data_IF_896441624002
#
_entry.id   IF_896441624002
#
_cell.length_a   1.000
_cell.length_b   1.000
_cell.length_c   1.000
_cell.angle_alpha   90.00
_cell.angle_beta   90.00
_cell.angle_gamma   90.00
#
_symmetry.space_group_name_H-M   'P 1'
#
loop_
_entity.id
_entity.type
_entity.pdbx_description
1 polymer ?
#
# COMPACT_ATOMS: atom_id res chain seq x y z
N UNK A 1 -16.77 -4.98 -6.50
CA UNK A 1 -16.61 -5.56 -8.17
C UNK A 1 -17.81 -5.57 -9.08
N UNK A 2 -18.61 -6.31 -8.83
CA UNK A 2 -19.76 -7.09 -9.63
C UNK A 2 -20.95 -6.02 -9.58
N UNK A 3 -20.93 -5.11 -8.18
CA UNK A 3 -22.18 -3.90 -8.09
C UNK A 3 -21.29 -2.76 -9.38
N UNK A 4 -20.42 -2.39 -9.10
CA UNK A 4 -20.09 -1.35 -9.81
C UNK A 4 -20.56 -1.60 -11.31
N UNK A 5 -19.42 -2.52 -11.77
CA UNK A 5 -19.64 -2.90 -13.25
C UNK A 5 -21.18 -3.37 -13.73
N UNK A 6 -21.94 -3.40 -12.77
CA UNK A 6 -23.87 -3.62 -13.16
C UNK A 6 -24.31 -2.20 -12.86
N UNK A 7 -24.02 -1.50 -12.20
CA UNK A 7 -24.27 -0.18 -12.27
C UNK A 7 -23.80 0.81 -14.01
N UNK A 8 -22.48 0.54 -14.37
CA UNK A 8 -21.99 1.11 -15.16
C UNK A 8 -22.85 0.46 -16.43
N UNK A 9 -22.80 -0.66 -16.15
CA UNK A 9 -23.36 -1.23 -18.01
C UNK A 9 -25.06 -0.95 -17.75
N UNK A 10 -26.17 -0.38 -16.50
CA UNK A 10 -27.03 0.15 -16.72
C UNK A 10 -27.46 1.62 -17.01
N UNK A 11 -26.04 2.06 -16.68
CA UNK A 11 -25.94 3.62 -17.11
C UNK A 11 -25.67 3.97 -18.94
N UNK A 12 -24.90 2.98 -19.12
CA UNK A 12 -24.19 2.78 -20.57
C UNK A 12 -25.26 2.35 -21.65
N UNK A 13 -26.72 1.53 -20.93
CA UNK A 13 -28.03 0.72 -21.58
C UNK A 13 -28.89 2.42 -21.37
N UNK A 14 -29.16 2.55 -20.24
CA UNK A 14 -29.72 4.13 -20.25
C UNK A 14 -29.97 5.27 -21.07
N UNK A 15 -28.11 5.09 -21.29
CA UNK A 15 -28.02 6.55 -22.72
C UNK A 15 -27.44 6.12 -23.99
N UNK A 16 -28.02 4.64 -24.19
CA UNK A 16 -27.85 4.21 -25.72
C UNK A 16 -29.75 3.97 -25.60
N UNK A 17 -30.57 4.30 -25.19
CA UNK A 17 -32.08 4.83 -25.76
C UNK A 17 -32.87 3.61 -25.11
N UNK A 18 -32.33 2.53 -24.29
CA UNK A 18 -33.09 0.87 -24.03
C UNK A 18 -34.34 1.24 -23.21
N UNK A 19 -35.39 0.56 -23.85
CA UNK A 19 -36.62 0.73 -22.93
C UNK A 19 -37.12 -0.24 -21.54
N UNK A 20 -35.51 -0.74 -20.98
CA UNK A 20 -35.73 -1.60 -19.59
C UNK A 20 -36.60 -0.52 -18.64
N UNK A 21 -37.57 -0.72 -17.97
CA UNK A 21 -38.79 -0.45 -17.40
C UNK A 21 -38.08 -0.30 -15.73
N UNK A 22 -38.08 1.37 -15.38
CA UNK A 22 -37.26 1.29 -13.70
C UNK A 22 -35.72 1.34 -13.83
N UNK A 23 -34.92 1.49 -15.27
CA UNK A 23 -33.77 1.79 -15.18
C UNK A 23 -33.02 2.72 -14.13
N UNK A 24 -33.91 3.81 -14.25
CA UNK A 24 -33.19 4.94 -13.08
C UNK A 24 -33.28 4.64 -11.40
N UNK A 25 -34.02 3.95 -11.48
CA UNK A 25 -34.80 3.49 -10.36
C UNK A 25 -33.19 2.50 -9.28
N UNK A 26 -33.46 1.21 -10.68
CA UNK A 26 -32.47 0.30 -10.34
C UNK A 26 -30.78 0.80 -10.17
N UNK A 27 -30.41 2.08 -10.95
CA UNK A 27 -29.06 2.91 -10.72
C UNK A 27 -28.58 2.83 -9.45
N UNK A 28 -30.00 3.97 -9.38
CA UNK A 28 -29.97 4.82 -7.76
C UNK A 28 -29.84 3.60 -6.60
N UNK A 29 -30.67 2.38 -6.71
CA UNK A 29 -30.41 1.03 -5.64
C UNK A 29 -29.15 0.68 -5.60
N UNK A 30 -28.36 0.33 -7.02
CA UNK A 30 -27.58 0.10 -6.78
C UNK A 30 -25.96 0.99 -6.52
N UNK A 31 -26.41 2.04 -6.88
CA UNK A 31 -25.69 3.17 -6.56
C UNK A 31 -25.75 3.70 -4.49
N UNK A 32 -26.62 3.63 -3.92
CA UNK A 32 -26.93 3.19 -2.67
C UNK A 32 -26.60 2.51 -2.18
N UNK A 33 -26.56 1.01 -2.85
CA UNK A 33 -26.10 -0.20 -2.38
C UNK A 33 -24.07 -0.17 -1.88
N UNK A 34 -23.64 0.44 -3.36
CA UNK A 34 -22.16 0.54 -3.61
C UNK A 34 -21.55 2.08 -2.05
N UNK A 35 -22.87 2.97 -2.53
CA UNK A 35 -22.17 4.23 -0.95
C UNK A 35 -22.55 3.48 0.42
N UNK A 36 -23.50 2.59 0.45
CA UNK A 36 -23.17 1.47 2.11
C UNK A 36 -22.07 0.70 2.28
N UNK A 37 -21.89 0.22 1.35
CA UNK A 37 -20.81 -0.92 1.37
C UNK A 37 -19.23 -0.02 1.14
N UNK A 38 -19.48 1.11 0.75
CA UNK A 38 -18.20 2.51 1.02
C UNK A 38 -18.30 2.61 2.27
N UNK A 39 -19.15 3.08 3.16
CA UNK A 39 -19.87 3.67 4.23
C UNK A 39 -18.98 2.54 5.53
N UNK A 40 -19.40 1.11 5.07
CA UNK A 40 -18.76 0.45 5.71
C UNK A 40 -17.15 0.25 5.83
N UNK A 41 -16.80 -0.06 4.83
CA UNK A 41 -15.25 0.36 4.30
C UNK A 41 -14.84 1.29 5.27
N UNK A 42 -14.96 2.69 5.28
CA UNK A 42 -14.56 4.00 5.51
C UNK A 42 -14.22 4.03 7.07
N UNK A 43 -15.18 3.19 7.79
CA UNK A 43 -14.71 3.08 9.54
C UNK A 43 -13.77 3.03 9.77
N UNK A 44 -12.82 2.00 9.12
CA UNK A 44 -11.71 1.44 9.53
C UNK A 44 -9.95 2.07 9.22
N UNK A 45 -10.00 2.73 8.00
CA UNK A 45 -8.64 3.07 7.14
C UNK A 45 -9.55 4.83 6.24
N UNK A 46 -10.22 5.48 6.76
CA UNK A 46 -10.73 6.44 5.70
C UNK A 46 -9.82 7.54 5.26
N UNK A 47 -8.50 7.83 6.02
CA UNK A 47 -7.73 9.06 6.10
C UNK A 47 -6.27 8.90 5.04
N UNK A 48 -5.76 7.59 5.09
CA UNK A 48 -4.69 6.92 3.80
C UNK A 48 -5.85 6.87 2.82
N UNK A 49 -7.12 6.34 2.70
CA UNK A 49 -7.63 5.65 1.73
C UNK A 49 -8.02 7.31 0.80
N UNK A 50 -8.12 8.17 1.54
CA UNK A 50 -9.22 9.58 0.94
C UNK A 50 -7.77 10.15 0.09
N UNK A 51 -6.78 10.59 0.92
CA UNK A 51 -5.40 10.29 0.45
C UNK A 51 -4.35 10.15 -0.75
N UNK A 52 -4.61 8.77 -1.13
CA UNK A 52 -4.07 7.94 -1.89
C UNK A 52 -5.65 8.22 -3.16
N UNK A 53 -6.51 8.22 -2.80
CA UNK A 53 -7.46 8.70 -4.15
C UNK A 53 -7.61 9.95 -4.94
N UNK A 54 -7.29 10.94 -3.85
CA UNK A 54 -6.69 12.48 -4.32
C UNK A 54 -5.43 12.51 -5.04
N UNK A 55 -4.60 11.62 -4.71
CA UNK A 55 -3.07 11.80 -5.15
C UNK A 55 -3.45 11.08 -6.81
N UNK A 56 -4.02 10.24 -6.77
CA UNK A 56 -4.36 9.43 -8.41
C UNK A 56 -5.42 10.33 -9.17
N UNK A 57 -6.54 10.62 -8.13
CA UNK A 57 -7.13 11.95 -9.13
C UNK A 57 -6.17 12.81 -10.03
N UNK A 58 -5.64 13.51 -8.56
CA UNK A 58 -4.88 15.11 -9.37
C UNK A 58 -3.91 14.11 -10.29
N UNK A 59 -3.35 12.95 -10.21
CA UNK A 59 -2.31 12.71 -11.52
C UNK A 59 -3.09 12.59 -12.70
N UNK A 60 -3.98 11.99 -12.57
CA UNK A 60 -4.94 11.32 -13.85
C UNK A 60 -5.37 12.74 -14.85
N UNK A 61 -5.70 13.98 -13.88
CA UNK A 61 -5.78 15.08 -13.89
C UNK A 61 -5.00 16.01 -15.14
N UNK A 62 -4.02 15.65 -14.99
CA UNK A 62 -2.61 16.17 -15.58
C UNK A 62 -2.34 15.05 -16.74
N UNK A 63 -2.55 14.10 -16.97
CA UNK A 63 -2.60 13.06 -17.80
C UNK A 63 -3.39 13.34 -18.98
N UNK A 64 -4.74 13.93 -18.82
CA UNK A 64 -5.10 13.92 -19.57
C UNK A 64 -5.59 15.21 -20.39
N UNK A 65 -5.56 14.94 -22.02
CA UNK A 65 -5.91 16.29 -22.85
C UNK A 65 -7.24 16.94 -23.05
N UNK A 66 -8.48 15.77 -22.81
CA UNK A 66 -9.23 16.08 -22.96
C UNK A 66 -10.02 17.27 -21.56
N UNK A 67 -10.40 18.39 -22.07
CA UNK A 67 -10.77 19.87 -21.05
C UNK A 67 -11.86 18.99 -19.99
N UNK A 68 -12.66 18.29 -20.88
CA UNK A 68 -14.16 18.25 -19.97
C UNK A 68 -13.65 17.25 -18.86
N UNK A 69 -12.80 15.93 -19.29
CA UNK A 69 -13.00 15.08 -18.20
C UNK A 69 -11.59 15.34 -17.29
N UNK A 70 -10.61 16.20 -17.86
CA UNK A 70 -9.83 16.93 -16.38
C UNK A 70 -10.65 17.40 -15.64
N UNK A 71 -11.27 18.54 -16.27
CA UNK A 71 -12.20 19.47 -15.17
C UNK A 71 -13.23 18.14 -13.91
N UNK A 72 -13.50 17.04 -14.68
CA UNK A 72 -14.35 16.32 -13.64
C UNK A 72 -13.76 15.89 -12.82
N UNK A 73 -12.34 15.53 -12.94
CA UNK A 73 -11.02 14.91 -12.35
C UNK A 73 -10.77 16.04 -11.50
N UNK A 74 -10.51 17.04 -11.52
CA UNK A 74 -10.33 18.02 -10.79
C UNK A 74 -11.15 18.18 -9.57
N UNK A 75 -12.40 18.36 -9.92
CA UNK A 75 -13.49 18.26 -9.00
C UNK A 75 -14.07 17.09 -8.24
N UNK A 76 -13.37 15.79 -8.73
CA UNK A 76 -13.48 14.93 -7.58
C UNK A 76 -12.22 15.08 -6.88
N UNK A 77 -10.82 15.23 -7.28
CA UNK A 77 -10.32 15.42 -6.46
C UNK A 77 -10.51 16.83 -5.58
N UNK A 78 -11.10 18.08 -5.53
CA UNK A 78 -11.31 18.54 -4.70
C UNK A 78 -12.08 18.41 -3.54
N UNK A 79 -13.42 17.30 -3.94
CA UNK A 79 -14.43 16.97 -3.17
C UNK A 79 -13.82 16.20 -2.09
N UNK A 80 -12.59 15.25 -2.36
CA UNK A 80 -11.84 14.54 -1.42
C UNK A 80 -10.92 15.31 -0.69
N UNK A 81 -10.42 16.43 -1.09
CA UNK A 81 -9.60 16.80 -0.15
C UNK A 81 -10.65 17.38 0.97
N UNK A 82 -11.67 18.45 0.55
CA UNK A 82 -12.91 19.02 1.11
C UNK A 82 -13.36 17.99 2.52
N UNK A 83 -13.69 16.50 2.17
CA UNK A 83 -13.60 15.60 3.18
C UNK A 83 -12.81 15.09 3.93
N UNK A 84 -11.16 14.72 3.06
CA UNK A 84 -10.34 14.56 4.33
C UNK A 84 -10.19 15.84 5.41
N UNK A 85 -10.02 16.84 4.74
CA UNK A 85 -9.60 18.31 5.62
C UNK A 85 -11.26 18.13 6.92
N UNK A 86 -12.27 17.57 6.47
CA UNK A 86 -13.75 17.52 7.59
C UNK A 86 -13.01 16.03 8.27
N UNK A 87 -12.26 15.17 7.97
CA UNK A 87 -12.14 14.11 8.98
C UNK A 87 -10.90 14.11 9.94
N UNK A 88 -9.97 15.70 9.57
CA UNK A 88 -8.89 15.80 10.35
C UNK A 88 -9.68 16.54 11.51
N UNK A 89 -10.82 17.55 11.44
CA UNK A 89 -11.28 17.98 12.55
C UNK A 89 -12.59 17.08 12.99
N UNK A 90 -12.53 15.95 12.48
CA UNK A 90 -13.14 15.42 13.55
C UNK A 90 -12.63 13.71 14.49
N UNK A 91 -11.48 14.03 14.08
CA UNK A 91 -10.92 12.93 15.29
C UNK A 91 -9.51 14.04 16.18
N UNK A 92 -9.88 15.23 15.56
CA UNK A 92 -9.57 16.26 17.01
C UNK A 92 -9.87 16.77 17.44
N UNK A 93 -11.87 16.43 17.59
CA UNK A 93 -12.92 16.55 18.57
C UNK A 93 -13.23 15.27 19.24
N UNK A 94 -12.94 14.24 18.97
CA UNK A 94 -13.05 12.85 19.44
C UNK A 94 -12.31 12.63 20.75
N UNK A 95 -10.94 13.20 20.36
CA UNK A 95 -10.12 13.26 21.72
C UNK A 95 -10.39 13.89 22.60
N UNK A 96 -10.99 14.95 22.29
CA UNK A 96 -12.01 15.69 23.67
C UNK A 96 -12.57 15.25 24.49
N UNK A 97 -13.50 14.25 24.02
CA UNK A 97 -14.68 13.93 24.79
C UNK A 97 -14.88 12.74 25.57
N UNK A 98 -13.62 11.57 24.90
CA UNK A 98 -13.65 10.70 26.44
C UNK A 98 -13.35 11.12 28.10
N UNK A 99 -12.49 12.39 28.27
CA UNK A 99 -12.13 12.66 29.43
C UNK A 99 -13.33 13.27 30.47
N UNK A 100 -14.36 13.00 30.24
CA UNK A 100 -15.34 12.56 31.21
C UNK A 100 -16.70 12.36 31.36
N UNK A 101 -16.05 10.82 31.97
CA UNK A 101 -17.25 10.54 32.90
C UNK A 101 -16.62 8.60 33.52
N UNK A 102 -15.57 9.06 34.44
CA UNK A 102 -15.72 7.51 34.95
C UNK A 102 -14.94 8.16 36.54
N UNK A 103 -15.77 7.64 37.44
CA UNK A 103 -15.56 7.76 39.17
C UNK A 103 -13.87 6.74 39.35
N UNK A 104 -13.21 7.73 40.34
CA UNK A 104 -12.25 6.53 40.64
C UNK A 104 -12.28 5.56 41.61
N UNK A 105 -11.77 4.67 42.38
CA UNK A 105 -10.57 4.66 43.32
C UNK A 105 -8.95 4.28 43.06
N UNK A 106 -8.23 4.57 43.05
CA UNK A 106 -6.71 4.33 43.10
C UNK A 106 -5.83 3.37 42.39
N UNK A 107 -5.26 4.40 42.00
CA UNK A 107 -3.54 3.41 41.95
C UNK A 107 -2.50 5.16 40.95
N UNK A 108 -1.56 4.94 41.11
CA UNK A 108 -0.69 6.17 40.85
C UNK A 108 -0.37 6.26 39.35
N UNK A 109 -0.95 7.46 38.73
CA UNK A 109 -1.11 8.29 37.32
C UNK A 109 0.53 9.13 37.35
N UNK A 110 1.14 8.54 36.28
CA UNK A 110 2.10 9.42 35.91
C UNK A 110 1.85 10.60 35.25
N UNK A 111 2.07 11.67 35.39
CA UNK A 111 1.81 13.00 35.12
C UNK A 111 3.10 13.68 33.91
N UNK A 112 2.48 13.63 32.91
CA UNK A 112 2.70 14.63 31.85
C UNK A 112 2.87 16.20 32.32
N UNK A 113 4.15 16.54 31.77
CA UNK A 113 4.31 17.64 31.77
C UNK A 113 4.38 18.61 30.71
N UNK A 114 3.53 19.63 30.79
CA UNK A 114 3.10 20.93 29.60
C UNK A 114 4.59 21.29 29.34
N UNK A 115 4.47 21.27 27.72
CA UNK A 115 5.44 21.87 27.03
C UNK A 115 6.03 23.37 27.66
N UNK A 116 7.16 23.67 28.02
CA UNK A 116 6.91 25.18 28.45
C UNK A 116 6.73 26.11 27.60
N UNK A 117 7.03 27.60 28.24
CA UNK A 117 6.21 28.78 27.78
C UNK A 117 6.38 29.31 26.58
N UNK A 118 7.86 29.20 26.04
CA UNK A 118 8.54 30.20 25.01
C UNK A 118 8.38 29.55 23.41
N UNK A 119 7.05 29.92 23.10
CA UNK A 119 6.42 29.80 21.57
C UNK A 119 5.93 31.05 21.59
N UNK A 120 6.47 32.09 21.24
CA UNK A 120 6.26 33.52 20.76
C UNK A 120 6.43 33.74 19.13
N UNK A 121 5.58 33.55 18.49
CA UNK A 121 5.16 33.99 17.29
C UNK A 121 5.90 35.61 17.05
N UNK A 122 7.61 35.77 17.44
CA UNK A 122 7.84 37.06 16.55
C UNK A 122 9.23 36.83 16.20
N UNK A 123 9.76 35.79 15.59
CA UNK A 123 11.38 35.52 15.60
C UNK A 123 11.91 35.59 13.90
N UNK A 124 12.65 36.30 13.56
CA UNK A 124 13.36 36.28 12.08
C UNK A 124 13.45 35.67 11.34
N UNK A 125 13.65 35.05 10.10
CA UNK A 125 13.77 33.58 9.79
C UNK A 125 15.41 33.38 9.98
N UNK A 126 15.54 32.50 10.82
CA UNK A 126 17.02 31.82 10.69
C UNK A 126 17.15 30.56 9.68
N UNK A 127 18.25 30.43 9.29
CA UNK A 127 18.16 29.40 7.61
C UNK A 127 18.17 28.56 8.21
N UNK A 128 16.85 28.08 7.52
CA UNK A 128 16.63 26.06 7.46
C UNK A 128 17.97 25.21 6.66
N UNK A 129 18.62 24.93 7.26
CA UNK A 129 19.22 23.88 7.05
C UNK A 129 18.35 22.97 6.37
N UNK A 130 18.46 22.62 5.17
CA UNK A 130 17.74 22.00 4.25
C UNK A 130 18.35 20.56 5.18
N UNK A 131 16.81 19.34 5.42
CA UNK A 131 17.09 18.26 5.77
C UNK A 131 17.44 17.45 4.29
N UNK A 132 19.03 17.37 4.07
CA UNK A 132 19.61 16.56 3.19
C UNK A 132 18.68 14.76 3.48
N UNK A 133 18.57 14.16 2.10
CA UNK A 133 18.29 13.39 2.09
C UNK A 133 19.94 12.36 2.38
N UNK A 134 20.35 11.84 3.47
CA UNK A 134 21.27 10.97 4.05
C UNK A 134 21.39 10.26 3.25
N UNK A 135 22.40 9.84 2.44
CA UNK A 135 22.69 8.29 1.99
C UNK A 135 23.53 8.01 2.79
N UNK A 136 23.93 6.59 2.95
CA UNK A 136 24.21 5.56 3.91
C UNK A 136 25.93 6.09 3.80
N UNK A 137 26.27 6.65 5.15
CA UNK A 137 27.44 6.41 5.79
C UNK A 137 27.61 6.03 7.25
N UNK A 138 27.94 4.84 7.79
CA UNK A 138 27.85 4.33 8.66
C UNK A 138 27.11 5.09 10.15
N UNK A 139 25.51 5.09 9.95
CA UNK A 139 24.54 5.66 11.13
C UNK A 139 25.42 4.96 12.43
N UNK A 140 25.91 5.18 13.45
CA UNK A 140 26.18 4.91 14.39
C UNK A 140 24.68 5.41 15.40
N UNK A 141 23.63 4.57 15.43
CA UNK A 141 22.70 4.31 16.69
C UNK A 141 23.25 4.86 17.92
N UNK A 142 22.97 5.88 18.72
CA UNK A 142 23.00 5.58 19.93
C UNK A 142 22.50 4.33 20.73
N UNK A 143 22.85 4.54 22.06
CA UNK A 143 22.47 2.97 22.85
C UNK A 143 20.87 2.57 23.03
N UNK A 144 20.04 4.06 22.92
CA UNK A 144 19.10 3.88 23.50
C UNK A 144 18.01 3.48 22.43
N UNK A 145 18.77 4.15 20.77
CA UNK A 145 18.12 3.82 19.29
C UNK A 145 18.25 2.87 19.16
N UNK A 146 19.48 2.21 19.69
CA UNK A 146 19.63 0.73 19.23
C UNK A 146 18.64 -0.62 19.96
N UNK A 147 18.39 0.23 21.19
CA UNK A 147 17.45 -0.43 22.27
C UNK A 147 16.06 -0.40 21.41
N UNK A 148 15.90 0.69 21.19
CA UNK A 148 14.10 1.32 20.34
C UNK A 148 14.13 0.34 19.16
N UNK A 149 15.42 0.05 18.50
CA UNK A 149 15.39 -0.88 17.05
C UNK A 149 14.91 -1.68 17.13
N UNK A 150 16.23 -2.54 18.29
CA UNK A 150 15.47 -3.73 18.91
C UNK A 150 14.49 -4.58 19.11
N UNK A 151 13.40 -3.30 20.07
CA UNK A 151 12.18 -3.85 20.44
C UNK A 151 11.64 -3.41 19.59
N UNK A 152 11.43 -2.78 18.27
CA UNK A 152 10.75 -2.62 17.23
C UNK A 152 10.81 -3.59 15.59
N UNK A 153 12.04 -4.38 15.88
CA UNK A 153 12.35 -5.57 15.08
C UNK A 153 11.50 -6.51 14.71
N UNK A 154 11.06 -7.36 15.76
CA UNK A 154 9.70 -7.61 15.89
C UNK A 154 8.14 -7.53 15.70
N UNK A 155 7.94 -7.89 14.54
CA UNK A 155 6.95 -7.72 14.13
C UNK A 155 5.67 -9.23 13.78
N UNK A 156 4.89 -9.43 14.88
CA UNK A 156 4.08 -10.64 14.34
C UNK A 156 5.04 -12.04 14.71
N UNK A 157 5.87 -11.79 15.51
CA UNK A 157 6.91 -12.77 16.41
C UNK A 157 7.87 -13.23 14.84
N UNK A 158 7.97 -12.27 13.67
CA UNK A 158 9.29 -12.28 13.27
C UNK A 158 10.24 -11.33 13.44
N UNK A 159 11.55 -10.98 13.09
CA UNK A 159 12.81 -10.43 13.28
C UNK A 159 13.00 -9.83 11.70
N UNK A 160 12.29 -8.35 11.65
CA UNK A 160 12.94 -7.62 10.74
C UNK A 160 13.75 -6.72 10.93
N UNK A 161 15.01 -7.09 10.81
CA UNK A 161 16.22 -5.88 11.08
C UNK A 161 16.39 -4.40 10.08
N UNK A 162 17.08 -3.65 10.27
CA UNK A 162 17.24 -2.63 9.84
C UNK A 162 17.83 -3.02 8.55
N UNK A 163 17.76 -2.61 7.43
CA UNK A 163 18.51 -2.48 6.16
C UNK A 163 19.95 -1.87 6.35
N UNK A 164 20.88 -2.54 6.03
CA UNK A 164 22.35 -2.32 5.79
C UNK A 164 22.98 -2.40 4.92
N UNK A 165 24.43 -1.69 4.57
CA UNK A 165 25.00 -1.63 3.36
C UNK A 165 25.52 -3.06 2.91
N UNK A 166 25.46 -4.06 3.91
CA UNK A 166 25.85 -5.36 3.70
C UNK A 166 24.84 -5.89 3.33
N UNK A 167 23.93 -6.18 3.24
CA UNK A 167 22.64 -6.78 2.84
C UNK A 167 22.42 -6.52 1.16
N UNK A 168 23.05 -5.61 0.77
CA UNK A 168 23.80 -5.32 -0.98
C UNK A 168 24.37 -6.60 -1.25
N UNK A 169 25.11 -6.96 -0.92
CA UNK A 169 25.87 -8.58 -0.69
C UNK A 169 25.36 -9.62 -0.37
N UNK A 170 23.80 -9.49 -0.23
CA UNK A 170 22.87 -10.65 0.20
C UNK A 170 22.98 -11.49 -0.97
N UNK A 171 23.10 -13.06 -0.49
CA UNK A 171 23.13 -14.20 -1.91
C UNK A 171 21.92 -14.51 -2.66
N UNK A 172 21.35 -13.97 -3.49
CA UNK A 172 20.69 -15.21 -4.12
C UNK A 172 20.40 -16.11 -5.28
N UNK A 173 21.54 -16.55 -5.53
CA UNK A 173 21.60 -17.84 -6.26
C UNK A 173 22.26 -19.24 -5.43
N UNK A 174 21.12 -20.15 -5.34
CA UNK A 174 20.89 -21.21 -4.63
C UNK A 174 21.04 -22.73 -6.03
N UNK A 175 21.80 -23.66 -5.46
CA UNK A 175 21.40 -24.59 -6.20
C UNK A 175 19.81 -25.16 -6.18
N UNK A 176 18.81 -25.31 -5.48
CA UNK A 176 17.67 -25.39 -5.14
C UNK A 176 16.76 -24.36 -4.90
N UNK A 177 15.58 -24.10 -5.25
CA UNK A 177 14.61 -23.34 -5.13
C UNK A 177 14.55 -22.90 -3.47
N UNK A 178 14.85 -21.38 -3.34
CA UNK A 178 14.35 -20.70 -1.85
C UNK A 178 13.14 -21.01 -1.58
N UNK A 179 13.20 -21.37 0.03
CA UNK A 179 11.34 -21.24 0.75
C UNK A 179 11.85 -20.59 2.17
N UNK A 180 11.07 -19.65 2.08
CA UNK A 180 11.04 -18.47 3.36
C UNK A 180 11.03 -19.80 4.54
N UNK A 181 11.93 -19.37 5.77
CA UNK A 181 11.94 -20.01 6.63
C UNK A 181 10.66 -19.47 7.48
N UNK A 182 9.36 -18.98 7.38
CA UNK A 182 8.56 -18.42 8.02
C UNK A 182 7.50 -19.24 7.66
N UNK A 183 7.63 -20.27 6.46
CA UNK A 183 6.75 -20.91 5.93
C UNK A 183 5.84 -19.97 4.83
N UNK A 184 4.61 -20.53 4.85
CA UNK A 184 3.63 -20.05 3.98
C UNK A 184 2.89 -19.20 4.97
N UNK A 185 2.43 -17.75 4.12
CA UNK A 185 1.83 -17.03 4.63
C UNK A 185 0.05 -17.05 4.88
N UNK A 186 -0.33 -17.31 6.57
CA UNK A 186 -1.83 -17.89 6.51
C UNK A 186 -2.42 -16.45 5.22
N UNK A 187 -3.65 -17.59 5.18
CA UNK A 187 -4.53 -16.66 3.76
C UNK A 187 -5.98 -16.52 4.49
N UNK A 188 -6.37 -15.44 4.04
CA UNK A 188 -7.85 -14.88 4.80
C UNK A 188 -8.96 -16.05 4.75
N UNK A 189 -9.98 -16.35 5.62
CA UNK A 189 -10.85 -16.86 5.62
C UNK A 189 -11.65 -16.96 3.46
N UNK A 190 -11.36 -16.32 2.80
CA UNK A 190 -12.23 -15.70 2.16
C UNK A 190 -11.19 -16.26 1.03
N UNK A 191 -9.71 -15.76 1.32
CA UNK A 191 -9.01 -16.97 0.01
C UNK A 191 -8.89 -18.34 0.45
N UNK A 192 -8.99 -18.51 1.73
CA UNK A 192 -8.92 -20.04 2.65
C UNK A 192 -9.90 -20.94 1.36
N UNK A 193 -11.14 -20.05 1.57
CA UNK A 193 -12.48 -20.62 0.43
C UNK A 193 -12.08 -21.29 -0.90
N UNK A 194 -11.07 -20.40 -1.67
CA UNK A 194 -10.98 -20.33 -2.92
C UNK A 194 -9.57 -20.73 -3.46
N UNK A 195 -8.67 -21.13 -2.33
CA UNK A 195 -7.60 -21.61 -2.40
C UNK A 195 -7.21 -23.12 -2.60
N UNK A 196 -6.61 -22.84 -4.19
CA UNK A 196 -5.80 -24.83 -4.63
C UNK A 196 -4.83 -25.05 -4.01
N UNK A 197 -4.00 -24.11 -4.46
CA UNK A 197 -2.29 -24.63 -4.07
C UNK A 197 -1.56 -23.34 -4.43
N UNK A 198 -0.34 -23.42 -3.62
CA UNK A 198 0.86 -22.72 -3.64
C UNK A 198 1.43 -22.78 -5.26
N UNK A 199 1.88 -21.69 -6.00
CA UNK A 199 2.35 -22.28 -7.46
C UNK A 199 3.56 -20.99 -7.04
N UNK A 200 5.37 -21.41 -7.93
CA UNK A 200 5.98 -20.50 -8.54
C UNK A 200 5.52 -19.74 -9.87
N UNK A 201 6.30 -19.01 -10.33
CA UNK A 201 6.48 -18.31 -10.99
C UNK A 201 6.06 -18.81 -12.88
N UNK A 202 7.63 -19.64 -12.47
CA UNK A 202 7.42 -20.77 -13.39
C UNK A 202 6.27 -21.96 -13.57
N UNK A 203 5.63 -22.35 -12.83
CA UNK A 203 4.96 -22.80 -12.90
C UNK A 203 3.20 -22.38 -13.77
N UNK A 204 3.30 -20.89 -13.84
CA UNK A 204 2.46 -19.74 -14.09
C UNK A 204 2.27 -19.59 -15.43
N UNK A 205 3.10 -18.83 -16.00
CA UNK A 205 4.20 -18.28 -17.18
C UNK A 205 5.59 -18.94 -17.97
N UNK A 206 5.76 -18.81 -19.05
CA UNK A 206 7.15 -19.35 -19.68
C UNK A 206 8.19 -18.56 -19.47
N UNK A 207 7.97 -17.09 -19.13
CA UNK A 207 8.90 -16.08 -19.54
C UNK A 207 8.60 -15.05 -18.31
N UNK A 208 8.87 -15.12 -17.33
CA UNK A 208 8.99 -14.64 -15.69
C UNK A 208 9.99 -13.47 -15.53
N UNK A 209 9.03 -11.98 -15.42
CA UNK A 209 9.97 -10.79 -15.23
C UNK A 209 9.53 -10.33 -14.56
N UNK A 210 10.98 -9.61 -13.47
CA UNK A 210 10.32 -8.74 -12.07
C UNK A 210 9.47 -7.43 -12.84
N UNK A 211 10.02 -6.75 -13.49
CA UNK A 211 9.28 -5.76 -14.30
C UNK A 211 9.39 -5.78 -15.34
N UNK A 212 8.51 -5.40 -16.59
CA UNK A 212 8.51 -5.03 -17.89
C UNK A 212 8.13 -3.38 -18.08
N UNK A 213 7.28 -2.96 -17.15
CA UNK A 213 7.59 -1.34 -17.06
C UNK A 213 5.85 -1.52 -15.85
N UNK A 214 6.90 -0.30 -15.24
CA UNK A 214 6.40 0.10 -13.74
C UNK A 214 5.08 1.36 -14.04
N UNK A 215 4.12 0.70 -14.05
CA UNK A 215 2.38 1.23 -14.49
C UNK A 215 1.23 0.97 -13.87
N UNK A 216 0.76 2.09 -13.13
CA UNK A 216 -0.57 2.54 -12.41
C UNK A 216 -1.38 1.50 -12.88
N UNK A 217 -1.23 1.53 -14.40
CA UNK A 217 -2.73 0.83 -15.04
C UNK A 217 -2.52 -1.05 -15.00
N UNK A 218 -1.01 -1.23 -15.36
CA UNK A 218 -0.89 -2.42 -14.84
C UNK A 218 -1.69 -3.23 -13.74
N UNK A 219 -1.37 -3.12 -12.39
CA UNK A 219 -2.11 -3.28 -10.85
C UNK A 219 -3.75 -3.53 -11.07
N UNK A 220 -3.96 -5.05 -10.83
CA UNK A 220 -5.09 -5.71 -10.41
C UNK A 220 -5.32 -5.94 -9.08
N UNK A 221 -6.33 -5.66 -8.47
CA UNK A 221 -6.47 -6.26 -6.95
C UNK A 221 -7.52 -7.62 -7.15
N UNK A 222 -6.99 -8.24 -6.49
CA UNK A 222 -7.97 -9.36 -6.35
C UNK A 222 -9.01 -9.78 -5.18
N UNK A 223 -8.68 -11.11 -4.73
CA UNK A 223 -9.70 -10.62 -2.94
C UNK A 223 -9.48 -10.35 -1.60
N UNK A 224 -8.13 -9.85 -1.94
CA UNK A 224 -7.57 -9.08 -0.96
C UNK A 224 -7.99 -7.63 -0.63
N UNK A 225 -8.21 -7.81 0.36
CA UNK A 225 -8.91 -6.49 1.24
C UNK A 225 -8.13 -4.98 1.40
N UNK A 226 -7.00 -5.23 1.07
CA UNK A 226 -6.16 -4.12 1.02
C UNK A 226 -5.69 -3.29 0.09
N UNK A 227 -7.17 -2.24 -0.39
CA UNK A 227 -7.11 -1.75 -1.21
C UNK A 227 -6.41 -0.42 -1.24
N UNK A 228 -5.67 0.25 0.19
CA UNK A 228 -5.02 1.42 0.29
C UNK A 228 -3.65 1.06 0.19
N UNK A 229 -3.41 -0.28 0.27
CA UNK A 229 -2.57 -0.56 -0.09
C UNK A 229 -1.84 -0.89 -1.47
N UNK A 230 -2.97 -1.26 -2.53
CA UNK A 230 -2.72 -1.13 -3.86
C UNK A 230 -2.89 0.34 -4.46
N UNK A 231 -3.75 1.11 -4.00
CA UNK A 231 -3.68 2.20 -4.05
C UNK A 231 -2.27 2.89 -3.57
N UNK A 232 -1.75 3.09 -3.01
CA UNK A 232 -0.08 3.27 -2.43
C UNK A 232 0.58 2.90 -3.56
N UNK A 233 0.33 2.07 -3.99
CA UNK A 233 1.55 1.22 -4.89
C UNK A 233 1.32 1.59 -6.52
N UNK A 234 -0.32 2.01 -6.66
CA UNK A 234 -0.30 2.88 -8.28
C UNK A 234 0.33 4.01 -8.15
N UNK A 235 0.11 4.82 -7.19
CA UNK A 235 0.31 6.35 -7.17
C UNK A 235 2.12 6.16 -6.73
N UNK A 236 2.52 5.33 -6.24
CA UNK A 236 4.49 5.16 -6.52
C UNK A 236 4.71 4.85 -7.89
N UNK A 237 3.87 3.80 -8.57
CA UNK A 237 4.61 3.49 -9.50
C UNK A 237 4.09 4.53 -10.38
N UNK A 238 3.38 5.65 -11.12
CA UNK A 238 2.90 6.92 -11.75
C UNK A 238 3.98 7.62 -11.35
N UNK A 239 3.89 8.06 -9.84
CA UNK A 239 5.27 8.77 -9.55
C UNK A 239 6.84 8.64 -10.20
N UNK A 240 7.08 7.05 -10.27
CA UNK A 240 8.23 6.75 -10.29
C UNK A 240 8.23 7.13 -12.14
N UNK A 241 7.30 6.83 -12.83
CA UNK A 241 7.33 7.09 -13.85
C UNK A 241 7.44 8.27 -14.85
N UNK A 242 6.10 8.77 -13.74
CA UNK A 242 6.56 10.44 -14.36
C UNK A 242 7.69 11.25 -14.09
N UNK A 243 8.21 10.85 -13.01
CA UNK A 243 9.16 12.29 -12.15
C UNK A 243 10.69 11.41 -12.72
N UNK A 244 10.67 10.23 -12.80
CA UNK A 244 12.12 9.21 -13.27
C UNK A 244 12.68 9.03 -11.93
N UNK A 245 12.16 9.14 -10.78
CA UNK A 245 12.23 8.83 -9.16
C UNK A 245 12.08 6.99 -9.11
N UNK A 246 12.68 6.44 -8.91
CA UNK A 246 13.18 4.86 -8.71
C UNK A 246 12.45 4.65 -6.89
N UNK A 247 11.48 4.73 -6.79
CA UNK A 247 10.55 4.47 -5.66
C UNK A 247 10.04 2.87 -5.75
N UNK A 248 9.63 2.16 -6.66
CA UNK A 248 9.35 1.14 -6.75
C UNK A 248 10.32 0.18 -7.04
N UNK A 249 11.33 0.30 -7.84
CA UNK A 249 12.63 -0.38 -8.53
C UNK A 249 13.27 -0.36 -7.89
N UNK A 250 13.66 0.65 -6.90
CA UNK A 250 14.99 0.52 -5.84
C UNK A 250 14.59 -0.30 -4.41
N UNK A 251 13.46 -1.00 -4.42
CA UNK A 251 13.25 -1.27 -3.09
C UNK A 251 13.21 -2.87 -3.34
N UNK A 252 13.52 -3.45 -4.70
CA UNK A 252 13.15 -5.01 -5.20
C UNK A 252 14.75 -5.56 -5.16
N UNK A 253 14.98 -6.46 -4.70
CA UNK A 253 16.22 -7.21 -5.14
C UNK A 253 16.21 -8.91 -5.32
N UNK A 254 17.13 -9.26 -6.25
CA UNK A 254 18.30 -8.51 -6.78
C UNK A 254 18.77 -7.41 -7.76
N UNK A 255 19.15 -6.86 -7.57
CA UNK A 255 19.29 -5.71 -8.67
C UNK A 255 20.91 -6.14 -9.68
N UNK A 256 20.40 -5.80 -10.85
CA UNK A 256 21.29 -5.51 -11.68
C UNK A 256 22.33 -4.73 -12.04
N UNK A 257 23.25 -4.64 -12.24
CA UNK A 257 25.11 -3.36 -12.31
C UNK A 257 23.85 -2.35 -12.29
N UNK A 258 22.72 -1.47 -13.03
CA UNK A 258 21.84 -1.01 -13.12
C UNK A 258 21.48 -0.55 -12.31
N UNK A 259 20.90 -1.64 -11.24
CA UNK A 259 20.13 -1.08 -10.14
C UNK A 259 18.51 -1.09 -10.47
N UNK A 260 18.53 -1.83 -11.37
CA UNK A 260 17.42 -2.22 -11.76
C UNK A 260 16.69 -4.02 -11.30
N UNK A 261 15.77 -3.78 -10.33
CA UNK A 261 15.32 -5.38 -9.91
C UNK A 261 15.38 -6.47 -11.08
N UNK A 262 15.87 -7.48 -11.04
CA UNK A 262 15.86 -8.61 -11.50
C UNK A 262 15.26 -10.06 -10.93
N UNK A 263 14.51 -10.95 -12.49
CA UNK A 263 13.79 -12.10 -12.17
C UNK A 263 14.95 -13.17 -11.31
N UNK A 264 14.68 -13.35 -10.36
CA UNK A 264 15.49 -14.51 -9.61
C UNK A 264 15.13 -16.26 -9.72
N UNK A 265 15.82 -17.22 -10.64
CA UNK A 265 14.79 -18.47 -11.02
C UNK A 265 14.72 -19.45 -9.44
N UNK A 266 15.90 -19.15 -8.21
CA UNK A 266 16.02 -19.31 -7.22
C UNK A 266 14.44 -18.89 -6.48
N UNK A 267 13.86 -18.15 -7.06
CA UNK A 267 13.09 -17.86 -6.31
C UNK A 267 13.24 -17.00 -4.51
N UNK A 268 14.07 -16.68 -4.42
CA UNK A 268 14.70 -15.98 -3.37
C UNK A 268 14.40 -14.11 -3.92
N UNK A 269 13.77 -13.06 -3.05
CA UNK A 269 13.82 -12.27 -3.25
C UNK A 269 13.91 -11.25 -1.66
N UNK A 270 14.48 -10.27 -1.89
CA UNK A 270 14.69 -9.48 -0.53
C UNK A 270 13.96 -7.94 -1.29
N UNK A 271 12.47 -7.59 -0.39
CA UNK A 271 12.06 -6.42 -0.36
C UNK A 271 12.66 -5.36 0.64
N UNK A 272 12.99 -4.15 0.11
CA UNK A 272 13.26 -2.98 1.11
C UNK A 272 11.49 -2.19 1.60
N UNK A 273 11.69 -2.28 2.95
CA UNK A 273 10.22 -1.49 3.25
C UNK A 273 10.21 -0.93 4.36
N UNK A 274 9.88 0.51 4.64
CA UNK A 274 10.14 1.59 5.45
C UNK A 274 8.97 1.36 6.74
N UNK A 275 9.56 0.40 7.93
CA UNK A 275 8.47 -0.09 8.99
C UNK A 275 9.06 0.27 10.48
N UNK A 276 8.22 0.69 11.52
CA UNK A 276 8.74 1.61 12.66
C UNK A 276 9.74 2.43 12.83
N UNK A 277 9.80 3.44 11.57
CA UNK A 277 10.22 4.64 11.35
C UNK A 277 12.05 4.32 10.36
N UNK A 278 12.17 3.50 9.74
CA UNK A 278 13.58 2.68 9.20
C UNK A 278 13.10 1.76 8.21
N UNK A 279 14.18 1.57 6.95
CA UNK A 279 14.47 0.69 6.28
C UNK A 279 14.60 -0.65 6.40
N UNK A 280 14.25 -1.69 6.69
CA UNK A 280 13.88 -2.68 6.86
C UNK A 280 14.09 -4.23 5.83
N UNK A 281 14.83 -5.39 6.15
CA UNK A 281 15.14 -5.98 5.24
C UNK A 281 13.28 -6.92 5.11
N UNK A 282 13.00 -7.25 4.27
CA UNK A 282 12.04 -8.50 4.31
C UNK A 282 12.30 -9.52 2.93
N UNK A 283 12.87 -10.53 3.52
CA UNK A 283 13.11 -11.85 2.51
C UNK A 283 11.82 -12.54 2.57
N UNK A 284 11.70 -12.85 0.92
CA UNK A 284 10.22 -13.96 0.72
C UNK A 284 11.13 -15.07 -0.40
N UNK A 285 10.00 -15.63 -0.16
CA UNK A 285 10.44 -16.64 -1.42
C UNK A 285 9.25 -16.33 -2.81
N UNK A 286 9.22 -17.17 -3.43
CA UNK A 286 8.42 -16.36 -4.65
C UNK A 286 6.89 -17.04 -4.82
N UNK A 287 6.61 -18.19 -4.15
CA UNK A 287 5.73 -18.77 -4.25
C UNK A 287 4.09 -18.30 -3.74
N UNK A 288 3.08 -18.06 -4.67
CA UNK A 288 2.25 -17.08 -4.94
C UNK A 288 1.06 -18.02 -4.41
N UNK A 289 -0.47 -17.76 -3.95
CA UNK A 289 -1.54 -18.53 -3.77
C UNK A 289 -2.13 -18.41 -5.22
N UNK A 290 -2.84 -19.45 -5.39
CA UNK A 290 -3.79 -19.63 -6.70
C UNK A 290 -4.94 -20.05 -6.38
N UNK A 291 -6.05 -20.07 -7.25
CA UNK A 291 -7.25 -21.13 -6.85
C UNK A 291 -7.38 -21.75 -8.00
N UNK A 292 -8.74 -22.20 -7.71
CA UNK A 292 -9.19 -23.88 -8.45
C UNK A 292 -8.80 -23.65 -10.47
N UNK A 293 -8.97 -22.36 -10.41
CA UNK A 293 -8.71 -21.88 -11.69
C UNK A 293 -7.37 -21.19 -12.55
N UNK A 294 -6.48 -21.27 -11.56
CA UNK A 294 -5.17 -21.64 -11.81
C UNK A 294 -5.03 -19.63 -11.69
N UNK A 295 -5.99 -19.15 -11.45
CA UNK A 295 -5.69 -17.25 -11.03
C UNK A 295 -4.88 -17.12 -9.89
N UNK A 296 -4.57 -15.89 -9.69
CA UNK A 296 -3.56 -15.20 -8.85
C UNK A 296 -4.64 -15.06 -7.04
N UNK A 297 -4.29 -15.19 -5.78
CA UNK A 297 -5.21 -15.18 -4.62
C UNK A 297 -4.72 -13.67 -4.43
N UNK A 298 -3.60 -12.96 -4.60
CA UNK A 298 -2.64 -12.01 -4.10
C UNK A 298 -2.99 -10.83 -5.30
N UNK A 299 -2.70 -9.63 -5.28
CA UNK A 299 -2.47 -8.69 -5.72
C UNK A 299 -2.21 -9.25 -7.28
N UNK A 300 -2.03 -8.30 -8.58
CA UNK A 300 -1.33 -8.94 -9.96
C UNK A 300 -1.01 -8.07 -10.77
N UNK A 301 0.00 -7.91 -11.97
CA UNK A 301 0.04 -7.36 -12.85
C UNK A 301 -1.10 -7.68 -14.33
N UNK A 302 -1.55 -7.07 -14.41
CA UNK A 302 -2.61 -7.14 -16.59
C UNK A 302 -1.57 -7.99 -17.18
N UNK A 303 0.14 -7.49 -16.76
CA UNK A 303 1.04 -8.37 -17.54
C UNK A 303 1.20 -9.64 -16.69
N UNK A 304 0.86 -11.47 -17.29
CA UNK A 304 1.12 -11.67 -16.11
C UNK A 304 2.32 -12.56 -16.03
N UNK A 305 3.39 -11.96 -17.22
CA UNK A 305 4.63 -12.26 -16.82
C UNK A 305 5.64 -11.35 -15.26
N UNK A 306 4.49 -10.40 -15.50
CA UNK A 306 5.27 -9.17 -14.51
C UNK A 306 4.90 -9.95 -13.03
N UNK A 307 6.08 -9.77 -11.91
CA UNK A 307 5.95 -10.26 -10.46
C UNK A 307 6.16 -9.19 -9.60
N UNK A 308 6.67 -8.07 -9.88
CA UNK A 308 6.56 -6.94 -9.00
C UNK A 308 5.35 -6.62 -8.00
N UNK A 309 3.92 -6.72 -8.22
CA UNK A 309 2.95 -6.31 -7.21
C UNK A 309 2.68 -7.71 -6.38
N UNK A 310 2.93 -8.87 -6.90
CA UNK A 310 2.47 -9.93 -6.34
C UNK A 310 3.82 -9.88 -5.06
N UNK A 311 4.81 -9.63 -5.54
CA UNK A 311 6.20 -9.92 -4.62
C UNK A 311 6.05 -8.65 -3.54
N UNK A 312 6.04 -7.44 -3.74
CA UNK A 312 5.74 -6.55 -3.39
C UNK A 312 4.22 -6.79 -2.03
N UNK A 313 2.96 -7.03 -2.30
CA UNK A 313 2.29 -7.08 -1.45
C UNK A 313 2.24 -8.31 -0.96
N UNK A 314 3.30 -9.35 -0.92
CA UNK A 314 3.51 -10.70 -0.37
C UNK A 314 4.94 -10.13 0.56
N UNK A 315 5.60 -9.30 0.62
CA UNK A 315 6.15 -9.03 1.72
C UNK A 315 5.25 -8.14 2.77
N UNK A 316 4.98 -6.86 1.92
CA UNK A 316 3.86 -5.98 2.99
C UNK A 316 2.95 -7.24 3.92
N UNK A 317 2.88 -8.29 2.91
CA UNK A 317 1.55 -9.38 3.82
C UNK A 317 2.36 -9.93 5.51
N UNK A 318 3.50 -10.44 4.59
CA UNK A 318 4.75 -11.18 5.52
C UNK A 318 4.78 -10.19 7.11
N UNK A 319 5.01 -8.94 6.99
CA UNK A 319 5.07 -8.06 8.04
C UNK A 319 3.80 -7.78 8.41
N UNK A 320 2.52 -7.76 7.99
CA UNK A 320 1.35 -7.56 8.68
C UNK A 320 0.87 -9.18 9.26
N UNK A 321 1.42 -10.38 9.25
CA UNK A 321 1.14 -11.37 9.59
C UNK A 321 0.37 -12.33 8.95
N UNK A 322 -0.03 -12.35 7.66
CA UNK A 322 -1.18 -12.58 6.54
C UNK A 322 -1.28 -12.19 5.72
N UNK A 323 -2.00 -12.76 4.54
CA UNK A 323 -2.97 -12.47 3.26
C UNK A 323 -4.49 -12.17 4.07
#
# INVERSE_FOLDING_TARGET
FSLQEAAQALIYAGMAGSNLENIQEKINEYLERVQALHSAAYKTCGFFWMCSFLFYFALKATETSEAGLQSKLKQLARQALDRAEALKESVSKSSQKEKSNAAKPNQPVRTFFPLGPDFSLNDKPQTIRAVQASESQGQRYTAEEIEVLRKTSKINGIEYVPFMSVDLRERFAFPMPFSDRCGKLPLSPKQKAMFAKWVRPDDITNNPTMIYTVSSFSIKQTIVSDCSFVASLAISAAYERRYNKKLITSIIYPQNKKGEPEYNPCGKYMVKLHINGVPRKVIIDDQLPVDHSGELLCSYSNNKNELWVSLIEKAYMKVMGGY
#
